data_IF_127152668185
#
_entry.id   IF_127152668185
#
_cell.length_a   1.000
_cell.length_b   1.000
_cell.length_c   1.000
_cell.angle_alpha   90.00
_cell.angle_beta   90.00
_cell.angle_gamma   90.00
#
_symmetry.space_group_name_H-M   'P 1'
#
loop_
_entity.id
_entity.type
_entity.pdbx_description
1 polymer ?
#
# COMPACT_ATOMS: atom_id res chain seq x y z
N UNK A 1 -12.48 5.20 -11.15
CA UNK A 1 -11.19 5.69 -10.53
C UNK A 1 -9.96 6.48 -11.62
N UNK A 2 -9.12 6.60 -11.59
CA UNK A 2 -8.03 7.93 -12.37
C UNK A 2 -6.85 7.20 -12.02
N UNK A 3 -6.00 6.59 -12.84
CA UNK A 3 -6.02 5.82 -14.15
C UNK A 3 -7.55 4.51 -13.92
N UNK A 4 -7.80 4.68 -15.03
CA UNK A 4 -8.94 3.26 -14.93
C UNK A 4 -8.39 1.94 -14.78
N UNK A 5 -9.13 1.18 -14.45
CA UNK A 5 -8.64 -0.82 -14.86
C UNK A 5 -8.33 -0.89 -16.50
N UNK A 6 -7.57 -1.30 -16.15
CA UNK A 6 -7.13 -1.90 -17.89
C UNK A 6 -7.07 -3.38 -18.17
N UNK A 7 -7.09 -3.82 -19.49
CA UNK A 7 -7.44 -4.96 -19.73
C UNK A 7 -6.79 -5.97 -19.32
N UNK A 8 -6.78 -7.06 -19.10
CA UNK A 8 -5.65 -8.35 -18.91
C UNK A 8 -4.53 -8.41 -19.95
N UNK A 9 -3.48 -8.50 -19.58
CA UNK A 9 -1.98 -7.96 -19.88
C UNK A 9 -1.18 -6.92 -19.04
N UNK A 10 -1.87 -5.94 -19.02
CA UNK A 10 -0.55 -5.09 -17.81
C UNK A 10 -0.92 -5.17 -16.55
N UNK A 11 -1.77 -6.05 -15.90
CA UNK A 11 -1.38 -6.81 -14.77
C UNK A 11 0.52 -7.80 -14.74
N UNK A 12 -0.08 -8.02 -15.87
CA UNK A 12 1.74 -8.75 -15.78
C UNK A 12 2.78 -7.88 -15.88
N UNK A 13 2.80 -6.87 -16.79
CA UNK A 13 3.71 -6.12 -16.27
C UNK A 13 4.03 -5.06 -15.86
N UNK A 14 2.84 -4.81 -14.52
CA UNK A 14 2.76 -4.49 -13.45
C UNK A 14 3.52 -5.21 -12.10
N UNK A 15 3.28 -6.92 -12.15
CA UNK A 15 4.11 -8.04 -11.44
C UNK A 15 5.82 -7.89 -12.07
N UNK A 16 5.89 -8.03 -12.87
CA UNK A 16 7.44 -8.05 -13.42
C UNK A 16 7.74 -7.14 -13.13
N UNK A 17 7.60 -5.31 -12.70
CA UNK A 17 7.59 -4.64 -12.38
C UNK A 17 8.17 -4.53 -10.45
N UNK A 18 7.04 -5.25 -9.97
CA UNK A 18 7.45 -5.31 -8.82
C UNK A 18 8.68 -6.14 -8.52
N UNK A 19 8.68 -7.39 -9.33
CA UNK A 19 9.96 -8.22 -8.73
C UNK A 19 10.99 -8.09 -9.35
N UNK A 20 11.19 -7.06 -10.13
CA UNK A 20 12.39 -6.34 -10.89
C UNK A 20 12.38 -5.60 -10.14
N UNK A 21 12.03 -4.81 -9.44
CA UNK A 21 12.64 -3.93 -8.22
C UNK A 21 12.27 -2.32 -9.20
N UNK A 22 11.48 -2.40 -10.31
CA UNK A 22 11.40 -1.03 -10.87
C UNK A 22 9.75 -0.29 -10.70
N UNK A 23 9.17 -1.71 -9.77
CA UNK A 23 8.24 -1.09 -8.79
C UNK A 23 8.25 -1.31 -7.89
N UNK A 24 8.41 -0.07 -6.66
CA UNK A 24 9.15 -0.24 -5.49
C UNK A 24 8.17 -0.71 -4.17
N UNK A 25 6.71 -0.03 -4.35
CA UNK A 25 5.56 0.31 -3.20
C UNK A 25 4.47 -0.24 -3.67
N UNK A 26 3.45 -0.98 -2.92
CA UNK A 26 1.86 -1.12 -3.22
C UNK A 26 1.06 -0.10 -2.29
N UNK A 27 -0.13 0.47 -2.82
CA UNK A 27 -1.11 1.46 -2.49
C UNK A 27 -2.52 0.94 -3.14
N UNK A 28 -3.49 1.76 -2.82
CA UNK A 28 -4.73 1.65 -2.92
C UNK A 28 -4.86 3.00 -3.66
N UNK A 29 -5.04 3.70 -3.43
CA UNK A 29 -5.66 4.74 -3.73
C UNK A 29 -7.67 4.75 -3.35
N UNK A 30 -7.02 4.32 -1.83
CA UNK A 30 -8.39 3.94 -1.19
C UNK A 30 -9.46 5.73 -1.48
N UNK A 31 -10.27 5.93 -2.19
CA UNK A 31 -11.16 6.91 -2.44
C UNK A 31 -12.83 6.34 -2.74
N UNK A 32 -13.30 6.01 -1.65
CA UNK A 32 -14.66 5.37 -1.33
C UNK A 32 -15.57 6.22 -1.68
N UNK A 33 -16.97 6.01 -3.01
CA UNK A 33 -17.83 6.46 -2.46
C UNK A 33 -19.21 5.49 -2.81
N UNK A 34 -20.02 5.65 -2.10
CA UNK A 34 -21.01 4.37 -2.60
C UNK A 34 -21.75 4.93 -3.62
N UNK A 35 -22.81 3.89 -3.81
CA UNK A 35 -23.55 3.38 -5.64
C UNK A 35 -24.45 4.51 -5.41
N UNK A 36 -25.19 5.49 -4.71
CA UNK A 36 -25.60 6.92 -4.51
C UNK A 36 -25.02 7.68 -4.79
N UNK A 37 -24.05 7.78 -4.43
CA UNK A 37 -22.74 9.08 -4.97
C UNK A 37 -22.13 8.85 -6.31
N UNK A 38 -22.29 7.47 -6.63
CA UNK A 38 -21.70 6.86 -8.04
C UNK A 38 -22.59 7.60 -8.96
N UNK A 39 -23.91 7.15 -8.66
CA UNK A 39 -25.19 7.32 -9.65
C UNK A 39 -25.15 9.18 -10.27
N UNK A 40 -24.54 10.43 -9.29
CA UNK A 40 -24.05 11.60 -9.81
C UNK A 40 -24.16 11.29 -11.17
N UNK A 41 -23.09 10.57 -11.92
CA UNK A 41 -22.48 10.37 -13.22
C UNK A 41 -23.90 9.54 -14.41
N UNK A 42 -24.43 8.98 -14.12
CA UNK A 42 -25.36 8.00 -14.86
C UNK A 42 -25.44 8.13 -16.12
N UNK A 43 -25.97 9.12 -16.14
CA UNK A 43 -26.14 10.08 -17.84
C UNK A 43 -24.83 10.85 -18.32
N UNK A 44 -23.58 10.81 -17.62
CA UNK A 44 -22.50 11.45 -18.11
C UNK A 44 -21.24 10.94 -17.26
N UNK A 45 -20.33 9.73 -17.62
CA UNK A 45 -19.50 9.12 -16.87
C UNK A 45 -18.35 10.30 -16.33
N UNK A 46 -18.14 11.24 -17.07
CA UNK A 46 -17.24 12.59 -16.74
C UNK A 46 -17.78 13.34 -15.03
N UNK A 47 -19.39 12.92 -14.70
CA UNK A 47 -19.75 12.93 -13.20
C UNK A 47 -19.58 12.17 -12.18
N UNK A 48 -19.04 10.91 -12.64
CA UNK A 48 -18.82 9.44 -11.79
C UNK A 48 -17.68 10.06 -10.79
N UNK A 49 -18.06 10.33 -9.67
CA UNK A 49 -17.39 10.60 -8.91
C UNK A 49 -15.86 9.55 -8.35
N UNK A 50 -14.50 9.97 -8.90
CA UNK A 50 -13.58 8.84 -9.12
C UNK A 50 -12.85 7.95 -8.19
N UNK A 51 -12.78 6.92 -8.05
CA UNK A 51 -12.21 6.14 -6.72
C UNK A 51 -12.90 4.89 -6.42
N UNK A 52 -12.12 4.28 -5.61
CA UNK A 52 -12.52 2.83 -5.17
C UNK A 52 -11.89 2.28 -3.46
N UNK A 53 -12.56 1.18 -2.78
CA UNK A 53 -12.23 1.40 -2.07
C UNK A 53 -11.15 -0.03 -2.05
N UNK A 54 -10.10 0.16 -1.14
CA UNK A 54 -9.09 -1.26 -1.01
C UNK A 54 -7.87 -1.01 0.41
N UNK A 55 -8.31 -0.11 1.05
CA UNK A 55 -7.57 0.05 2.48
C UNK A 55 -7.40 -1.09 3.15
N UNK A 56 -8.43 -1.91 3.43
CA UNK A 56 -8.74 -3.09 4.09
C UNK A 56 -7.83 -4.83 3.74
N UNK A 57 -8.23 -4.49 2.25
CA UNK A 57 -7.95 -6.01 1.25
C UNK A 57 -6.62 -5.78 0.72
N UNK A 58 -6.05 -4.59 1.01
CA UNK A 58 -4.68 -4.91 0.22
C UNK A 58 -3.65 -5.59 0.61
N UNK A 59 -3.42 -6.14 1.58
CA UNK A 59 -2.17 -7.07 2.25
C UNK A 59 -2.99 -8.24 1.92
N UNK A 60 -3.93 -8.55 2.21
CA UNK A 60 -4.13 -10.22 2.08
C UNK A 60 -4.55 -10.28 0.42
N UNK A 61 -5.33 -9.29 -0.58
CA UNK A 61 -5.02 -9.58 -1.92
C UNK A 61 -3.80 -9.85 -2.55
N UNK A 62 -2.68 -8.81 -2.20
CA UNK A 62 -1.36 -9.11 -2.65
C UNK A 62 -0.77 -10.51 -1.83
N UNK A 63 -0.91 -10.93 -1.35
CA UNK A 63 -0.49 -12.11 -0.45
C UNK A 63 -1.02 -13.05 -1.48
N UNK A 64 -2.62 -13.33 -1.52
CA UNK A 64 -3.11 -14.26 -1.73
C UNK A 64 -2.13 -13.98 -3.59
N UNK A 65 -2.19 -13.31 -4.35
CA UNK A 65 -1.64 -13.09 -5.69
C UNK A 65 -0.34 -13.49 -5.62
N UNK A 66 0.14 -12.76 -4.70
CA UNK A 66 2.03 -12.63 -4.67
C UNK A 66 2.81 -14.23 -4.16
N UNK A 67 2.49 -14.04 -2.96
CA UNK A 67 3.02 -15.29 -2.11
C UNK A 67 2.29 -16.32 -2.28
N UNK A 68 1.20 -16.62 -2.03
CA UNK A 68 0.74 -18.05 -2.45
C UNK A 68 0.54 -18.15 -4.00
N UNK A 69 0.96 -17.32 -4.80
CA UNK A 69 1.12 -17.78 -6.45
C UNK A 69 2.54 -18.04 -6.67
N UNK A 70 3.38 -17.99 -5.80
CA UNK A 70 4.67 -17.99 -6.00
C UNK A 70 5.57 -17.04 -6.58
N UNK A 71 5.10 -15.57 -6.37
CA UNK A 71 5.31 -14.49 -7.31
C UNK A 71 6.30 -13.59 -6.55
N UNK A 72 5.54 -13.82 -5.46
CA UNK A 72 7.00 -13.02 -4.36
C UNK A 72 7.09 -13.87 -3.10
N UNK A 73 8.22 -13.69 -2.57
CA UNK A 73 8.61 -14.24 -1.05
C UNK A 73 8.12 -13.54 -0.14
N UNK A 74 8.16 -14.08 0.52
CA UNK A 74 7.21 -13.51 2.11
C UNK A 74 8.12 -12.23 2.45
N UNK A 75 9.45 -11.44 2.26
CA UNK A 75 10.31 -10.65 2.23
C UNK A 75 9.88 -9.74 1.54
N UNK A 76 9.78 -9.99 -0.28
CA UNK A 76 9.40 -9.09 -1.17
C UNK A 76 7.91 -8.49 -1.01
N UNK A 77 7.07 -9.30 -0.32
CA UNK A 77 5.50 -8.84 0.29
C UNK A 77 5.87 -7.85 1.71
N UNK A 78 6.59 -8.40 2.54
CA UNK A 78 7.00 -7.25 3.55
C UNK A 78 7.95 -5.51 3.06
N UNK A 79 8.45 -5.98 1.68
CA UNK A 79 9.15 -4.81 1.58
C UNK A 79 8.10 -3.66 0.59
N UNK A 80 7.48 -4.70 -0.02
CA UNK A 80 6.29 -3.88 -1.04
C UNK A 80 5.30 -3.27 -0.24
N UNK A 81 5.17 -4.18 0.92
CA UNK A 81 3.48 -3.24 1.99
C UNK A 81 3.91 -2.28 2.53
N UNK A 82 5.35 -2.53 3.59
CA UNK A 82 6.17 -1.35 4.15
C UNK A 82 7.17 -0.82 4.07
N UNK A 83 8.77 -1.30 4.32
CA UNK A 83 9.52 -1.26 4.36
C UNK A 83 10.17 -0.21 3.56
N UNK A 84 9.77 -0.36 1.99
CA UNK A 84 10.41 0.55 0.37
C UNK A 84 9.24 1.66 0.63
N UNK A 85 8.47 1.87 1.22
CA UNK A 85 7.41 3.00 1.65
C UNK A 85 8.00 4.10 3.03
N UNK A 86 8.38 2.98 4.01
CA UNK A 86 9.21 3.60 4.84
C UNK A 86 10.43 4.29 4.69
N UNK A 87 11.30 3.87 3.62
CA UNK A 87 12.19 4.43 2.64
C UNK A 87 12.33 5.50 2.15
N UNK A 88 11.34 5.41 1.45
CA UNK A 88 10.83 6.48 0.55
C UNK A 88 10.17 7.65 0.76
N UNK A 89 9.71 7.90 2.17
CA UNK A 89 9.23 8.87 2.86
C UNK A 89 9.90 9.16 3.84
N UNK A 90 11.31 8.75 4.14
CA UNK A 90 12.48 9.06 5.00
C UNK A 90 11.86 8.81 6.76
N UNK A 91 11.45 7.48 7.01
CA UNK A 91 10.69 7.04 8.38
C UNK A 91 11.41 5.60 8.45
N UNK A 92 11.99 5.04 7.66
CA UNK A 92 13.01 3.84 8.17
C UNK A 92 13.97 4.16 8.81
N UNK A 93 14.67 4.01 9.90
CA UNK A 93 13.88 2.02 10.52
C UNK A 93 12.94 2.53 11.79
N UNK A 94 12.32 3.63 11.92
CA UNK A 94 11.11 3.86 12.82
C UNK A 94 9.84 3.13 12.41
N UNK A 95 9.49 3.04 11.19
CA UNK A 95 8.38 2.22 10.10
C UNK A 95 8.57 1.41 9.44
N UNK A 96 8.32 0.06 9.08
CA UNK A 96 8.79 -0.72 8.71
C UNK A 96 9.68 -1.51 8.70
N UNK A 97 10.26 -1.87 9.90
CA UNK A 97 11.01 -2.66 10.37
C UNK A 97 10.97 -3.36 11.93
N UNK A 98 11.02 -4.32 11.99
CA UNK A 98 11.26 -5.16 13.13
C UNK A 98 12.47 -5.41 13.77
N UNK A 99 12.97 -4.20 14.58
CA UNK A 99 13.69 -4.20 15.21
C UNK A 99 14.10 -3.27 16.75
N UNK A 100 14.67 -4.06 17.70
CA UNK A 100 15.07 -2.72 18.99
C UNK A 100 14.75 -0.98 18.32
N UNK A 101 14.24 -0.43 18.94
CA UNK A 101 14.01 1.23 18.77
C UNK A 101 12.92 1.54 17.72
N UNK A 102 12.76 0.62 17.01
CA UNK A 102 11.51 0.89 15.94
C UNK A 102 10.05 1.01 16.49
N UNK A 103 9.05 1.78 16.14
CA UNK A 103 7.45 2.15 16.64
C UNK A 103 7.20 0.27 16.57
N UNK A 104 6.11 -0.10 17.73
CA UNK A 104 5.70 -0.97 17.76
C UNK A 104 4.35 -0.88 16.90
N UNK A 105 4.23 -0.98 15.76
CA UNK A 105 3.61 -1.46 14.91
C UNK A 105 3.26 -2.60 14.03
N UNK A 106 3.50 -3.73 14.21
CA UNK A 106 3.00 -5.00 14.00
C UNK A 106 1.77 -5.92 13.77
N UNK A 107 1.97 -6.70 12.50
CA UNK A 107 0.98 -7.61 12.10
C UNK A 107 1.19 -8.77 12.37
N UNK A 108 0.58 -10.00 13.30
CA UNK A 108 0.27 -11.30 13.11
C UNK A 108 -0.57 -11.59 12.23
N UNK A 109 0.20 -12.24 11.48
CA UNK A 109 -0.38 -12.76 10.05
C UNK A 109 -0.62 -14.64 10.31
N UNK A 110 -1.66 -14.68 9.63
CA UNK A 110 -1.84 -16.34 9.60
C UNK A 110 -1.81 -16.75 8.02
N UNK A 111 -0.51 -17.23 7.48
CA UNK A 111 -0.60 -17.60 6.47
C UNK A 111 -1.62 -18.81 6.13
N UNK A 112 -2.63 -19.41 6.74
CA UNK A 112 -3.13 -20.43 6.55
C UNK A 112 -4.70 -20.12 6.82
N UNK A 113 -4.94 -18.87 7.75
CA UNK A 113 -5.64 -18.42 7.72
C UNK A 113 -7.24 -17.78 6.38
N UNK A 114 -8.04 -18.23 6.35
CA UNK A 114 -8.91 -17.93 4.94
C UNK A 114 -9.98 -16.82 5.55
N UNK A 115 -10.32 -15.60 4.37
CA UNK A 115 -11.80 -15.44 4.15
C UNK A 115 -12.17 -15.05 2.85
N UNK A 116 -13.28 -14.63 2.40
CA UNK A 116 -13.72 -14.41 1.53
C UNK A 116 -14.71 -12.96 1.46
N UNK A 117 -13.78 -12.26 0.40
CA UNK A 117 -13.72 -10.73 0.58
C UNK A 117 -15.11 -10.30 0.20
N UNK A 118 -16.22 -9.57 1.60
CA UNK A 118 -17.35 -9.06 0.91
C UNK A 118 -18.02 -7.85 1.55
N UNK A 119 -18.45 -6.83 0.93
CA UNK A 119 -18.85 -5.98 1.42
C UNK A 119 -19.64 -5.67 2.85
N UNK A 120 -20.39 -7.08 2.87
CA UNK A 120 -21.48 -7.36 4.20
C UNK A 120 -20.46 -8.01 4.65
N UNK A 121 -19.52 -7.83 5.16
CA UNK A 121 -18.37 -8.26 5.95
C UNK A 121 -16.90 -7.18 6.44
N UNK A 122 -16.84 -6.78 5.39
CA UNK A 122 -15.83 -5.45 5.59
C UNK A 122 -15.75 -4.10 6.30
N UNK A 123 -14.71 -3.70 6.87
CA UNK A 123 -14.90 -2.64 7.69
C UNK A 123 -14.77 -0.80 7.43
N UNK A 124 -15.06 -1.29 5.68
CA UNK A 124 -14.90 0.36 4.88
C UNK A 124 -16.47 0.90 4.83
N UNK A 125 -16.09 2.43 4.73
CA UNK A 125 -17.35 3.27 4.66
C UNK A 125 -18.02 3.06 3.27
N UNK A 126 -18.05 1.95 2.80
CA UNK A 126 -18.79 1.69 1.23
C UNK A 126 -19.90 0.72 1.09
N UNK A 127 -20.63 0.57 0.30
CA UNK A 127 -21.65 -0.31 0.03
C UNK A 127 -21.52 -1.50 -0.90
N UNK A 128 -20.25 -1.37 -1.37
CA UNK A 128 -19.37 -2.38 -2.06
C UNK A 128 -17.90 -3.04 -2.08
N UNK A 129 -17.97 -4.08 -2.61
CA UNK A 129 -16.03 -4.19 -2.56
C UNK A 129 -15.62 -4.53 -4.11
N UNK A 130 -14.93 -4.30 -4.34
CA UNK A 130 -13.95 -4.41 -6.30
C UNK A 130 -13.44 -6.06 -6.01
N UNK A 131 -13.23 -6.32 -4.85
CA UNK A 131 -12.76 -7.60 -4.84
C UNK A 131 -14.09 -8.71 -4.46
N UNK A 132 -15.59 -8.15 -4.66
CA UNK A 132 -16.65 -9.00 -3.84
C UNK A 132 -16.25 -10.57 -4.67
N UNK A 133 -16.59 -11.68 -3.40
CA UNK A 133 -16.45 -12.70 -3.82
C UNK A 133 -15.18 -13.30 -3.92
N UNK A 134 -13.87 -12.58 -3.38
CA UNK A 134 -12.89 -13.13 -3.70
C UNK A 134 -12.13 -13.80 -2.22
N UNK A 135 -11.97 -15.20 -2.33
CA UNK A 135 -11.40 -16.12 -0.79
C UNK A 135 -10.00 -15.98 -1.50
N UNK A 136 -9.37 -15.48 0.09
CA UNK A 136 -7.91 -15.26 -0.17
C UNK A 136 -7.38 -15.93 1.55
N UNK A 137 -6.16 -16.60 1.25
CA UNK A 137 -5.58 -17.28 1.98
C UNK A 137 -4.09 -16.74 2.69
N UNK A 138 -4.22 -16.06 3.83
CA UNK A 138 -3.47 -15.49 4.38
C UNK A 138 -4.13 -14.18 5.10
N UNK A 139 -4.30 -13.95 6.25
CA UNK A 139 -5.49 -12.72 6.96
C UNK A 139 -4.47 -12.17 7.94
N UNK A 140 -4.88 -11.00 8.50
CA UNK A 140 -4.13 -10.49 9.80
C UNK A 140 -5.20 -10.94 10.79
N UNK A 141 -4.21 -11.66 11.64
CA UNK A 141 -5.04 -12.15 12.71
C UNK A 141 -5.00 -11.52 13.77
N UNK A 142 -3.84 -10.60 13.82
CA UNK A 142 -4.03 -9.31 14.99
C UNK A 142 -3.05 -8.08 14.36
N UNK A 143 -3.31 -6.84 15.23
CA UNK A 143 -3.04 -5.86 14.22
C UNK A 143 -2.37 -5.48 16.00
N UNK A 144 -0.92 -4.52 15.99
CA UNK A 144 -0.62 -3.63 16.79
C UNK A 144 -0.12 -2.55 16.39
N UNK A 145 -1.18 -1.35 16.98
CA UNK A 145 0.11 -0.15 16.45
C UNK A 145 0.21 0.55 17.98
N UNK A 146 1.31 1.18 17.69
CA UNK A 146 1.85 2.16 18.71
C UNK A 146 2.09 1.26 20.19
N UNK A 147 2.51 -0.32 19.90
CA UNK A 147 2.48 -1.34 20.99
C UNK A 147 1.15 -1.38 21.58
N UNK A 148 -0.29 -1.25 21.22
CA UNK A 148 -1.20 -1.24 21.79
C UNK A 148 -1.86 -2.10 20.50
N UNK A 149 -3.03 -3.11 20.83
CA UNK A 149 -3.89 -4.35 20.28
C UNK A 149 -4.72 -3.68 19.51
N UNK A 150 -5.03 -2.84 18.85
CA UNK A 150 -6.36 -2.04 17.78
C UNK A 150 -7.11 -3.11 16.73
N UNK A 151 -7.00 -4.71 16.36
CA UNK A 151 -7.15 -5.38 15.89
C UNK A 151 -6.81 -6.69 16.88
N UNK A 152 -7.95 -7.69 17.14
CA UNK A 152 -7.44 -9.08 17.73
C UNK A 152 -8.92 -9.84 17.34
N UNK A 153 -8.45 -11.20 16.90
CA UNK A 153 -9.31 -12.32 17.52
C UNK A 153 -10.63 -11.78 16.11
N UNK A 154 -10.59 -10.82 15.40
CA UNK A 154 -11.76 -10.39 14.31
C UNK A 154 -12.66 -9.22 15.11
N UNK A 155 -11.98 -8.77 16.23
CA UNK A 155 -12.66 -7.68 16.86
C UNK A 155 -11.71 -6.52 16.95
N UNK A 156 -12.27 -4.74 16.52
CA UNK A 156 -11.72 -3.52 16.42
C UNK A 156 -11.37 -3.14 17.79
N UNK A 157 -10.44 -2.63 18.37
CA UNK A 157 -10.37 -2.19 19.36
C UNK A 157 -9.53 -0.77 19.16
N UNK A 158 -9.98 0.13 18.36
CA UNK A 158 -9.30 0.87 17.67
C UNK A 158 -9.89 2.36 18.48
N UNK A 159 -8.87 2.87 19.68
CA UNK A 159 -9.81 4.09 19.79
C UNK A 159 -9.21 5.62 18.67
N UNK A 160 -10.60 5.95 18.76
CA UNK A 160 -10.27 7.76 17.67
C UNK A 160 -9.47 8.47 17.90
N UNK A 161 -8.49 9.19 17.49
CA UNK A 161 -7.21 10.10 17.64
C UNK A 161 -6.29 9.27 18.63
N UNK A 162 -6.07 8.35 19.19
CA UNK A 162 -5.14 7.43 19.22
C UNK A 162 -3.95 7.71 18.03
N UNK A 163 -3.82 7.64 16.60
CA UNK A 163 -3.11 7.99 15.40
C UNK A 163 -2.08 9.35 15.61
N UNK A 164 -0.89 8.94 15.30
CA UNK A 164 -0.32 10.47 15.25
C UNK A 164 0.36 10.97 14.12
N UNK A 165 0.56 12.03 13.61
CA UNK A 165 1.12 13.14 12.82
C UNK A 165 2.73 12.63 13.03
N UNK A 166 3.11 11.96 11.85
CA UNK A 166 4.81 11.71 12.05
C UNK A 166 5.66 12.95 10.99
N UNK A 167 6.32 14.06 11.53
CA UNK A 167 7.51 14.47 10.81
C UNK A 167 8.43 13.54 9.87
N UNK A 168 8.59 14.48 8.76
CA UNK A 168 9.55 13.32 7.82
C UNK A 168 10.54 14.28 7.25
N UNK A 169 11.76 14.22 8.00
CA UNK A 169 13.19 15.06 7.73
C UNK A 169 12.81 15.20 5.97
N UNK A 170 13.30 16.26 5.30
CA UNK A 170 13.10 16.41 3.85
C UNK A 170 14.67 15.88 3.91
N UNK A 171 15.02 15.60 2.80
CA UNK A 171 16.50 14.76 2.20
C UNK A 171 16.72 13.57 2.11
N UNK A 172 16.24 12.58 2.30
CA UNK A 172 16.55 11.50 2.31
C UNK A 172 17.56 11.08 1.27
N UNK A 173 18.57 10.17 1.89
CA UNK A 173 19.59 9.58 1.06
C UNK A 173 19.35 9.58 -0.49
N UNK A 174 18.65 9.48 -1.10
CA UNK A 174 18.24 9.87 -2.54
C UNK A 174 19.10 10.97 -3.11
N UNK A 175 18.93 12.08 -2.28
CA UNK A 175 19.37 13.51 -2.69
C UNK A 175 20.82 13.76 -2.22
N UNK A 176 21.34 12.63 -1.77
CA UNK A 176 23.31 13.04 -1.75
C UNK A 176 23.51 12.40 -3.09
N UNK A 177 22.82 11.25 -3.53
CA UNK A 177 23.07 10.75 -5.03
C UNK A 177 22.73 11.78 -5.99
N UNK A 178 21.69 12.51 -5.54
CA UNK A 178 21.09 13.48 -7.02
C UNK A 178 22.22 14.47 -6.98
N UNK A 179 22.78 15.21 -5.57
CA UNK A 179 23.97 16.27 -5.34
C UNK A 179 25.23 15.33 -5.85
N UNK A 180 25.71 14.43 -6.11
CA UNK A 180 26.70 13.70 -6.77
C UNK A 180 26.79 14.04 -8.32
N UNK A 181 25.48 13.84 -8.42
CA UNK A 181 25.28 13.47 -10.30
C UNK A 181 24.65 14.60 -10.53
N UNK A 182 24.71 15.95 -9.73
CA UNK A 182 24.57 17.16 -10.63
C UNK A 182 25.84 17.79 -10.25
N UNK A 183 26.92 17.27 -9.50
CA UNK A 183 28.16 17.57 -9.64
C UNK A 183 29.08 17.25 -10.70
N UNK A 184 28.93 16.30 -10.94
CA UNK A 184 29.74 15.19 -11.77
C UNK A 184 29.27 15.77 -13.05
N UNK A 185 28.11 16.55 -13.01
CA UNK A 185 27.18 16.53 -14.75
C UNK A 185 27.44 18.05 -14.63
N UNK A 186 28.30 18.33 -14.29
CA UNK A 186 28.11 20.34 -14.23
C UNK A 186 28.87 20.84 -15.40
N UNK A 187 27.94 21.87 -16.13
CA UNK A 187 27.88 22.01 -16.99
C UNK A 187 29.68 23.05 -17.24
N UNK A 188 30.75 22.60 -18.23
CA UNK A 188 32.10 23.17 -18.43
C UNK A 188 32.13 24.04 -19.74
N UNK A 189 32.72 25.65 -19.08
CA UNK A 189 32.02 26.33 -20.31
C UNK A 189 33.32 26.17 -21.39
N UNK A 190 33.33 26.18 -22.68
CA UNK A 190 34.45 26.21 -23.77
C UNK A 190 35.50 26.82 -23.49
N UNK A 191 36.54 26.89 -23.03
CA UNK A 191 37.75 28.19 -23.18
C UNK A 191 38.17 28.66 -24.91
N UNK A 192 37.66 29.83 -24.91
CA UNK A 192 37.42 30.70 -26.40
C UNK A 192 39.12 31.47 -25.98
N UNK A 193 40.42 31.67 -27.34
CA UNK A 193 40.73 32.60 -27.30
C UNK A 193 41.17 34.34 -27.54
#
# INVERSE_FOLDING_TARGET
MSPPFRPKGHQEALWQGLQSGNLQTTATDHCCFCAEQKAAGREDFTKIPNGTAGVEDRMAVLWEEGVNSGKLSKQEFVALTSTNTARIFNLYPRKGAVQVGADADLVVWDPNGTRTISAATHHQNVDFNIFEGKTVRGIPRHTVSQGKWVWRDGELHAERGAGRYLERPAYPGVFELLERRAELNAPKPVQRA
#
